data_IF_806141692656
#
_entry.id   IF_806141692656
#
_cell.length_a   1.000
_cell.length_b   1.000
_cell.length_c   1.000
_cell.angle_alpha   90.00
_cell.angle_beta   90.00
_cell.angle_gamma   90.00
#
_symmetry.space_group_name_H-M   'P 1'
#
loop_
_entity.id
_entity.type
_entity.pdbx_description
1 polymer ?
#
# COMPACT_ATOMS: atom_id res chain seq x y z
N UNK A 1 28.96 -2.43 -9.69
CA UNK A 1 28.96 -2.10 -8.47
C UNK A 1 26.72 -1.19 -8.59
N UNK A 2 25.85 -1.76 -8.26
CA UNK A 2 24.86 -1.21 -8.28
C UNK A 2 25.03 0.56 -7.78
N UNK A 3 24.70 1.17 -8.42
CA UNK A 3 24.21 2.28 -7.36
C UNK A 3 23.69 2.46 -6.13
N UNK A 4 23.93 3.46 -4.85
CA UNK A 4 23.47 2.81 -3.87
C UNK A 4 21.80 3.37 -3.98
N UNK A 5 21.51 4.66 -4.90
CA UNK A 5 20.35 4.86 -5.47
C UNK A 5 19.02 3.59 -5.98
N UNK A 6 19.40 3.08 -6.29
CA UNK A 6 18.50 2.03 -7.07
C UNK A 6 18.00 0.89 -6.24
N UNK A 7 18.98 0.49 -5.20
CA UNK A 7 18.42 -0.39 -4.27
C UNK A 7 17.45 0.22 -3.49
N UNK A 8 17.96 1.40 -3.03
CA UNK A 8 16.55 2.11 -1.91
C UNK A 8 15.22 2.73 -2.39
N UNK A 9 15.24 2.96 -4.03
CA UNK A 9 14.28 2.81 -4.40
C UNK A 9 13.30 1.70 -4.70
N UNK A 10 13.96 0.50 -5.42
CA UNK A 10 13.58 -0.81 -5.64
C UNK A 10 12.91 -1.13 -4.11
N UNK A 11 13.34 -0.95 -2.78
CA UNK A 11 13.10 -1.48 -1.33
C UNK A 11 11.98 -0.44 -1.25
N UNK A 12 11.43 0.65 -1.60
CA UNK A 12 10.47 1.44 -1.06
C UNK A 12 9.45 0.56 -2.32
N UNK A 13 9.85 0.81 -3.44
CA UNK A 13 8.68 0.15 -4.09
C UNK A 13 8.02 -1.60 -3.29
N UNK A 14 9.11 -1.75 -3.13
CA UNK A 14 7.92 -3.16 -2.29
C UNK A 14 7.68 -3.07 -1.42
N UNK A 15 8.01 -1.72 -0.65
CA UNK A 15 7.48 -1.61 0.78
C UNK A 15 5.90 -0.83 0.24
N UNK A 16 5.60 -0.47 -0.77
CA UNK A 16 4.30 0.44 -0.99
C UNK A 16 3.54 -1.05 -1.63
N UNK A 17 4.09 -1.67 -2.25
CA UNK A 17 3.39 -2.82 -3.10
C UNK A 17 2.77 -3.41 -1.72
N UNK A 18 3.56 -3.90 -0.81
CA UNK A 18 3.41 -4.76 1.03
C UNK A 18 1.87 -3.57 1.21
N UNK A 19 2.22 -2.31 1.18
CA UNK A 19 1.51 -1.53 1.84
C UNK A 19 -0.11 -1.36 1.33
N UNK A 20 0.12 -1.70 0.11
CA UNK A 20 -0.92 -2.03 -0.80
C UNK A 20 -1.86 -3.16 -0.38
N UNK A 21 -1.40 -4.17 -0.26
CA UNK A 21 -1.51 -5.37 -0.62
C UNK A 21 -2.45 -5.72 1.01
N UNK A 22 -1.39 -4.59 2.46
CA UNK A 22 -2.18 -4.89 3.89
C UNK A 22 -3.80 -3.70 3.68
N UNK A 23 -3.31 -2.96 2.70
CA UNK A 23 -4.94 -2.13 3.04
C UNK A 23 -5.77 -3.16 1.93
N UNK A 24 -5.98 -3.46 0.93
CA UNK A 24 -6.69 -4.36 0.62
C UNK A 24 -7.21 -5.45 1.47
N UNK A 25 -5.96 -6.09 1.88
CA UNK A 25 -6.85 -7.12 3.46
C UNK A 25 -7.92 -6.61 4.33
N UNK A 26 -7.49 -5.09 4.86
CA UNK A 26 -8.05 -4.28 5.86
C UNK A 26 -9.47 -3.63 5.52
N UNK A 27 -9.20 -3.58 4.37
CA UNK A 27 -11.09 -3.28 3.21
C UNK A 27 -11.67 -4.42 3.29
N UNK A 28 -11.23 -5.78 2.92
CA UNK A 28 -11.77 -6.81 3.00
C UNK A 28 -12.70 -7.26 4.48
N UNK A 29 -11.66 -7.42 5.34
CA UNK A 29 -11.76 -8.00 7.05
C UNK A 29 -12.91 -6.38 7.43
N UNK A 30 -12.70 -5.26 6.92
CA UNK A 30 -13.76 -4.19 6.85
C UNK A 30 -15.48 -4.85 6.77
N UNK A 31 -15.62 -5.08 5.54
CA UNK A 31 -16.71 -5.71 4.84
C UNK A 31 -17.15 -6.60 4.92
N UNK A 32 -16.16 -7.71 5.61
CA UNK A 32 -16.86 -9.03 6.30
C UNK A 32 -17.33 -8.53 7.67
N UNK A 33 -16.73 -8.11 8.44
CA UNK A 33 -16.91 -7.57 9.52
C UNK A 33 -18.65 -6.70 9.63
N UNK A 34 -18.63 -5.42 8.71
CA UNK A 34 -19.46 -4.98 8.60
C UNK A 34 -21.37 -6.02 7.73
N UNK A 35 -20.99 -6.74 7.41
CA UNK A 35 -21.51 -7.92 7.27
C UNK A 35 -22.01 -8.71 7.97
N UNK A 36 -21.36 -9.09 8.92
CA UNK A 36 -21.56 -10.13 9.97
C UNK A 36 -22.53 -8.90 10.91
N UNK A 37 -21.69 -7.67 11.22
CA UNK A 37 -22.18 -6.96 12.48
C UNK A 37 -23.99 -6.34 11.64
N UNK A 38 -24.05 -6.28 10.76
CA UNK A 38 -25.79 -6.23 9.59
C UNK A 38 -26.84 -7.27 10.09
N UNK A 39 -25.95 -8.57 9.62
CA UNK A 39 -26.59 -9.66 9.85
C UNK A 39 -27.08 -10.08 11.70
N UNK A 40 -26.31 -9.80 12.45
CA UNK A 40 -26.02 -9.71 13.85
C UNK A 40 -27.47 -8.65 14.28
N UNK A 41 -27.86 -7.56 13.82
CA UNK A 41 -28.31 -5.94 13.91
C UNK A 41 -27.12 -5.98 15.65
N UNK A 42 -26.47 -5.75 15.05
CA UNK A 42 -24.99 -5.56 16.41
C UNK A 42 -24.16 -3.72 15.52
N UNK A 43 -24.19 -2.78 16.18
CA UNK A 43 -23.45 -2.13 16.36
C UNK A 43 -22.27 -2.35 16.82
N UNK A 44 -21.27 -2.16 15.82
CA UNK A 44 -19.63 -1.79 16.41
C UNK A 44 -19.66 -1.29 17.63
N UNK A 45 -19.37 -1.57 18.93
CA UNK A 45 -19.36 -0.51 20.15
C UNK A 45 -18.42 0.67 20.26
N UNK A 46 -17.12 0.31 19.61
CA UNK A 46 -15.97 1.68 19.41
C UNK A 46 -16.70 2.37 18.04
N UNK A 47 -17.23 1.93 17.32
CA UNK A 47 -17.64 3.20 16.39
C UNK A 47 -18.99 3.65 16.78
N UNK A 48 -19.50 3.12 17.46
CA UNK A 48 -21.39 3.63 18.66
C UNK A 48 -20.14 5.23 19.31
N UNK A 49 -18.98 5.06 20.05
CA UNK A 49 -18.20 5.52 20.89
C UNK A 49 -17.85 6.77 19.99
N UNK A 50 -16.83 6.36 19.43
CA UNK A 50 -15.75 7.02 18.68
C UNK A 50 -15.95 7.60 17.32
N UNK A 51 -17.19 6.77 16.87
CA UNK A 51 -17.74 7.29 15.55
C UNK A 51 -16.42 6.68 14.20
N UNK A 52 -15.84 5.82 14.34
CA UNK A 52 -14.75 4.69 14.10
C UNK A 52 -14.42 3.61 14.81
N UNK A 53 -14.34 2.44 13.93
CA UNK A 53 -14.03 1.23 13.91
C UNK A 53 -12.35 1.23 14.05
N UNK A 54 -11.61 0.26 14.65
CA UNK A 54 -10.58 -0.17 15.14
C UNK A 54 -9.94 -0.03 13.41
N UNK A 55 -10.68 -0.67 12.54
CA UNK A 55 -9.93 -1.35 10.68
C UNK A 55 -10.49 0.16 10.23
N UNK A 56 -11.18 1.34 10.86
CA UNK A 56 -11.42 2.36 9.77
C UNK A 56 -9.97 3.15 9.95
N UNK A 57 -9.31 2.73 11.76
CA UNK A 57 -8.39 3.71 11.88
C UNK A 57 -6.90 3.24 11.25
N UNK A 58 -7.07 1.84 11.19
CA UNK A 58 -6.11 0.68 10.63
C UNK A 58 -5.83 1.17 9.03
N UNK A 59 -7.00 1.42 8.58
CA UNK A 59 -6.97 1.58 6.87
C UNK A 59 -6.91 3.14 6.45
N UNK A 60 -6.98 4.15 7.66
CA UNK A 60 -6.42 5.28 7.40
C UNK A 60 -4.88 5.42 7.66
N UNK A 61 -4.65 4.86 8.38
CA UNK A 61 -3.32 5.01 8.99
C UNK A 61 -2.30 4.33 7.72
N UNK A 62 -2.47 3.22 7.50
CA UNK A 62 -2.35 2.50 6.05
C UNK A 62 -2.36 3.43 4.89
N UNK A 63 -3.32 4.11 4.58
CA UNK A 63 -3.45 4.77 3.36
C UNK A 63 -2.44 5.97 3.44
N UNK A 64 -1.71 6.49 4.89
CA UNK A 64 -1.30 7.83 5.51
C UNK A 64 0.32 7.40 5.08
N UNK A 65 0.50 6.03 5.24
CA UNK A 65 2.19 4.86 5.49
C UNK A 65 2.31 4.73 3.58
N UNK A 66 0.88 4.83 2.82
CA UNK A 66 1.41 4.42 1.62
C UNK A 66 1.42 6.05 0.80
N UNK A 67 1.08 7.23 1.21
CA UNK A 67 0.86 8.25 1.12
C UNK A 67 2.75 8.60 1.36
N UNK A 68 2.78 8.54 2.18
CA UNK A 68 4.79 8.82 2.90
C UNK A 68 5.33 7.90 1.81
N UNK A 69 5.24 6.74 1.40
CA UNK A 69 5.96 5.92 0.60
C UNK A 69 5.64 6.40 -0.61
N UNK A 70 5.07 7.19 -1.33
CA UNK A 70 4.80 7.63 -2.36
C UNK A 70 5.68 8.88 -2.96
N UNK A 71 6.00 9.50 -1.38
CA UNK A 71 6.55 11.09 -1.28
C UNK A 71 7.61 10.74 -1.61
N UNK A 72 8.67 9.53 -0.73
CA UNK A 72 9.63 9.21 -0.54
C UNK A 72 10.46 8.83 -1.74
N UNK A 73 9.26 7.85 -2.66
CA UNK A 73 9.41 7.41 -4.45
C UNK A 73 9.65 8.26 -5.00
N UNK A 74 9.00 9.79 -4.70
CA UNK A 74 8.99 10.55 -5.79
C UNK A 74 10.65 11.56 -5.51
N UNK A 75 10.66 11.68 -4.28
CA UNK A 75 12.27 12.65 -3.78
C UNK A 75 13.41 11.46 -4.25
N UNK A 76 13.32 10.27 -3.82
CA UNK A 76 14.02 9.43 -4.58
C UNK A 76 14.69 9.15 -5.89
N UNK A 77 13.47 9.38 -6.54
CA UNK A 77 13.54 9.47 -7.91
C UNK A 77 13.87 10.51 -8.66
N UNK A 78 13.79 11.97 -8.22
CA UNK A 78 14.22 13.18 -8.47
C UNK A 78 15.54 13.59 -8.37
N UNK A 79 16.46 12.70 -6.79
CA UNK A 79 17.76 12.90 -6.29
C UNK A 79 18.24 12.34 -7.21
N UNK A 80 17.89 11.13 -7.85
CA UNK A 80 18.26 9.78 -8.68
C UNK A 80 18.90 10.87 -9.98
N UNK A 81 18.26 11.86 -10.46
CA UNK A 81 18.45 12.51 -11.67
C UNK A 81 18.01 12.24 -12.81
N UNK A 82 16.43 11.10 -13.11
CA UNK A 82 16.30 10.84 -14.06
C UNK A 82 14.69 10.90 -14.20
N UNK A 83 14.31 12.07 -15.42
CA UNK A 83 13.19 12.59 -15.99
C UNK A 83 12.16 11.31 -15.58
N UNK A 84 10.92 11.94 -15.01
CA UNK A 84 9.84 11.62 -15.12
C UNK A 84 9.26 9.68 -14.48
N UNK A 85 8.00 9.76 -13.51
CA UNK A 85 7.82 8.69 -12.94
C UNK A 85 7.26 7.57 -14.15
N UNK A 86 6.71 8.07 -15.50
CA UNK A 86 6.18 7.08 -16.58
C UNK A 86 7.05 5.59 -16.78
N UNK A 87 8.95 5.50 -16.63
CA UNK A 87 9.41 4.65 -17.63
C UNK A 87 9.60 3.37 -16.32
N UNK A 88 9.66 3.56 -15.23
CA UNK A 88 9.87 2.43 -14.20
C UNK A 88 8.95 1.10 -13.99
N UNK A 89 7.66 1.57 -14.33
CA UNK A 89 6.63 0.96 -14.43
C UNK A 89 6.42 -0.23 -15.28
N UNK A 90 6.93 -0.02 -16.33
CA UNK A 90 6.91 -0.74 -17.54
C UNK A 90 8.01 -2.22 -18.04
N UNK A 91 9.14 -2.17 -16.77
CA UNK A 91 10.37 -3.08 -16.90
C UNK A 91 10.09 -4.37 -15.68
N UNK A 92 9.54 -4.18 -14.97
CA UNK A 92 9.22 -5.22 -13.58
C UNK A 92 8.14 -6.09 -14.42
N UNK A 93 7.36 -5.81 -14.75
CA UNK A 93 6.22 -6.95 -15.82
C UNK A 93 6.63 -7.62 -16.20
N UNK A 94 8.15 -8.52 -16.68
CA UNK A 94 8.05 -9.66 -17.77
C UNK A 94 8.92 -10.73 -17.08
N UNK A 95 8.55 -11.74 -16.38
CA UNK A 95 9.05 -13.00 -15.98
C UNK A 95 9.99 -13.54 -17.35
N UNK A 96 11.05 -13.82 -17.22
CA UNK A 96 11.81 -14.87 -18.05
C UNK A 96 10.84 -15.95 -17.97
N UNK A 97 10.26 -16.08 -19.69
CA UNK A 97 9.68 -17.70 -20.22
C UNK A 97 11.15 -18.33 -20.13
N UNK A 98 10.88 -19.28 -19.21
CA UNK A 98 11.95 -20.47 -18.98
C UNK A 98 12.08 -21.05 -20.43
N UNK A 99 13.21 -21.30 -21.46
CA UNK A 99 13.84 -21.82 -22.43
C UNK A 99 14.16 -23.31 -21.70
N UNK A 100 13.55 -24.46 -22.69
CA UNK A 100 13.75 -25.70 -22.73
C UNK A 100 15.28 -26.10 -23.46
#
# INVERSE_FOLDING_TARGET
>A
MPTPNTQTLTDLLAMRQNAERILESLLRARAECDQCLQKEQRADPMRSVTGASSLDKAVANTRRMIETLNRAVEDAAKVAGAQGPAAVEVTIARPPAQVQ
#
